data_IF_950106040613
#
_entry.id   IF_950106040613
#
_cell.length_a   1.000
_cell.length_b   1.000
_cell.length_c   1.000
_cell.angle_alpha   90.00
_cell.angle_beta   90.00
_cell.angle_gamma   90.00
#
_symmetry.space_group_name_H-M   'P 1'
#
loop_
_entity.id
_entity.type
_entity.pdbx_description
1 polymer ?
#
# COMPACT_ATOMS: atom_id res chain seq x y z
N UNK A 1 34.99 -26.04 -22.74
CA UNK A 1 34.51 -24.26 -23.09
C UNK A 1 33.05 -24.74 -23.26
N UNK A 2 32.58 -24.54 -21.86
CA UNK A 2 31.28 -24.62 -22.24
C UNK A 2 30.55 -22.89 -21.41
N UNK A 3 30.02 -22.75 -23.28
CA UNK A 3 29.04 -21.66 -23.38
C UNK A 3 28.32 -20.96 -22.30
N UNK A 4 28.09 -20.02 -21.01
CA UNK A 4 27.25 -19.71 -20.61
C UNK A 4 26.13 -19.00 -21.54
N UNK A 5 24.79 -19.72 -21.80
CA UNK A 5 23.57 -19.43 -22.62
C UNK A 5 23.60 -18.32 -21.49
N UNK A 6 23.53 -16.98 -21.65
CA UNK A 6 22.77 -15.58 -20.66
C UNK A 6 21.47 -15.57 -21.32
N UNK A 7 20.66 -16.25 -20.90
CA UNK A 7 19.38 -15.93 -21.13
C UNK A 7 18.67 -14.40 -20.97
N UNK A 8 19.16 -13.48 -22.57
CA UNK A 8 18.76 -12.22 -22.32
C UNK A 8 17.08 -11.81 -22.25
N UNK A 9 17.12 -11.38 -20.85
CA UNK A 9 15.53 -11.13 -20.51
C UNK A 9 15.05 -9.68 -21.53
N UNK A 10 14.47 -10.19 -22.63
CA UNK A 10 13.17 -9.03 -23.75
C UNK A 10 12.81 -8.63 -23.20
N UNK A 11 12.93 -7.24 -22.41
CA UNK A 11 12.37 -6.28 -21.72
C UNK A 11 11.54 -5.15 -23.00
N UNK A 12 9.97 -5.86 -23.24
CA UNK A 12 9.33 -5.44 -24.05
C UNK A 12 7.90 -4.22 -23.23
N UNK A 13 8.89 -3.43 -23.60
CA UNK A 13 8.38 -1.76 -23.13
C UNK A 13 6.92 -1.85 -23.93
N UNK A 14 6.02 -2.21 -23.43
CA UNK A 14 4.16 -2.40 -23.97
C UNK A 14 3.92 -1.04 -23.62
N UNK A 15 2.71 -0.36 -24.31
CA UNK A 15 2.16 0.63 -23.76
C UNK A 15 0.82 0.69 -22.85
N UNK A 16 1.59 1.34 -22.01
CA UNK A 16 0.09 1.22 -20.58
C UNK A 16 -0.42 2.05 -20.66
N UNK A 17 -1.86 2.59 -21.05
CA UNK A 17 -3.28 3.41 -21.60
C UNK A 17 -3.24 4.33 -20.18
N UNK A 18 -2.91 5.29 -20.64
CA UNK A 18 -3.52 6.60 -19.47
C UNK A 18 -4.26 6.28 -18.24
N UNK A 19 -5.65 5.63 -18.91
CA UNK A 19 -6.75 5.27 -17.79
C UNK A 19 -6.07 4.83 -16.57
N UNK A 20 -5.25 3.57 -16.71
CA UNK A 20 -4.58 2.86 -15.65
C UNK A 20 -3.94 2.88 -15.10
N UNK A 21 -3.11 4.31 -15.57
CA UNK A 21 -1.55 5.00 -14.69
C UNK A 21 -2.62 5.48 -13.70
N UNK A 22 -3.49 6.30 -14.19
CA UNK A 22 -4.32 7.40 -13.03
C UNK A 22 -5.06 6.78 -11.93
N UNK A 23 -5.26 5.67 -12.29
CA UNK A 23 -6.42 4.72 -11.32
C UNK A 23 -4.83 4.18 -10.85
N UNK A 24 -3.75 3.75 -10.96
CA UNK A 24 -2.67 3.33 -10.15
C UNK A 24 -2.55 4.46 -9.11
N UNK A 25 -2.27 5.74 -9.69
CA UNK A 25 -1.55 7.08 -8.26
C UNK A 25 -2.90 6.95 -7.76
N UNK A 26 -4.03 6.83 -8.25
CA UNK A 26 -4.89 7.16 -7.45
C UNK A 26 -5.41 6.20 -6.37
N UNK A 27 -5.04 4.65 -6.11
CA UNK A 27 -5.11 3.73 -6.03
C UNK A 27 -3.76 3.92 -4.27
N UNK A 28 -2.75 4.37 -4.95
CA UNK A 28 -1.12 4.32 -4.39
C UNK A 28 -1.39 5.47 -3.47
N UNK A 29 -1.98 6.63 -3.45
CA UNK A 29 -3.05 7.72 -3.22
C UNK A 29 -3.44 7.44 -1.89
N UNK A 30 -4.46 6.45 -1.88
CA UNK A 30 -5.28 6.09 -0.94
C UNK A 30 -4.69 5.48 -0.02
N UNK A 31 -4.07 4.44 -0.25
CA UNK A 31 -3.39 3.41 0.48
C UNK A 31 -1.76 4.51 1.29
N UNK A 32 -1.65 5.69 0.98
CA UNK A 32 -0.74 6.50 1.38
C UNK A 32 -1.68 7.25 3.18
N UNK A 33 -3.06 7.66 2.45
CA UNK A 33 -3.63 8.12 3.61
C UNK A 33 -4.10 7.39 4.38
N UNK A 34 -4.40 5.90 3.73
CA UNK A 34 -4.62 5.21 5.10
C UNK A 34 -3.75 4.52 5.88
N UNK A 35 -2.18 4.66 5.37
CA UNK A 35 -0.85 4.25 6.58
C UNK A 35 -0.99 5.90 7.12
N UNK A 36 -0.94 6.51 6.69
CA UNK A 36 -0.82 8.07 7.62
C UNK A 36 -1.71 7.85 8.80
N UNK A 37 -3.01 7.76 8.38
CA UNK A 37 -4.04 7.35 9.67
C UNK A 37 -3.89 6.30 10.52
N UNK A 38 -3.62 4.76 10.20
CA UNK A 38 -3.17 3.63 10.88
C UNK A 38 -1.34 4.68 11.93
N UNK A 39 -1.03 4.80 11.28
CA UNK A 39 -0.16 5.98 12.17
C UNK A 39 -0.47 6.81 13.02
N UNK A 40 -1.34 6.96 12.74
CA UNK A 40 -1.87 8.21 13.53
C UNK A 40 -2.72 7.81 14.80
N UNK A 41 -3.44 6.43 14.79
CA UNK A 41 -4.37 6.11 15.50
C UNK A 41 -3.61 5.36 16.35
N UNK A 42 -2.53 4.67 15.93
CA UNK A 42 -1.43 3.57 17.11
C UNK A 42 -0.86 4.72 18.07
N UNK A 43 -0.93 6.10 17.93
CA UNK A 43 0.25 7.15 18.57
C UNK A 43 -0.98 7.77 19.43
N UNK A 44 -2.26 7.66 18.76
CA UNK A 44 -3.32 8.14 19.82
C UNK A 44 -3.67 6.98 21.20
N UNK A 45 -3.81 6.03 20.25
CA UNK A 45 -4.29 5.09 21.13
C UNK A 45 -2.85 4.55 22.42
N UNK A 46 -1.85 4.71 21.99
CA UNK A 46 -0.97 4.72 22.73
C UNK A 46 -0.63 5.82 23.72
N UNK A 47 -1.22 6.58 23.78
CA UNK A 47 -1.12 8.57 24.62
C UNK A 47 -2.62 8.21 24.99
N UNK A 48 -3.19 7.11 24.71
CA UNK A 48 -4.71 7.48 25.80
C UNK A 48 -4.57 5.92 26.93
N UNK A 49 -3.87 5.23 26.24
CA UNK A 49 -3.73 4.05 26.90
C UNK A 49 -4.79 2.80 26.63
N UNK A 50 -5.44 2.80 25.26
CA UNK A 50 -6.46 2.19 25.14
C UNK A 50 -6.47 0.96 24.59
N UNK A 51 -7.38 0.31 24.99
CA UNK A 51 -6.89 -1.45 24.90
C UNK A 51 -6.98 -1.69 23.24
N UNK A 52 -5.84 -2.99 23.53
CA UNK A 52 -4.99 -3.60 21.97
C UNK A 52 -6.25 -3.72 21.15
N UNK A 53 -7.72 -4.46 21.64
CA UNK A 53 -8.94 -4.44 21.14
C UNK A 53 -9.60 -3.78 19.98
N UNK A 54 -9.38 -2.12 21.20
CA UNK A 54 -10.23 -1.39 20.40
C UNK A 54 -9.70 -0.60 19.30
N UNK A 55 -8.16 -0.63 19.51
CA UNK A 55 -7.17 -0.02 18.29
C UNK A 55 -7.22 -1.38 17.17
N UNK A 56 -7.68 -2.23 17.56
CA UNK A 56 -7.44 -3.18 16.25
C UNK A 56 -8.52 -3.28 15.35
N UNK A 57 -9.82 -3.13 16.29
CA UNK A 57 -11.11 -2.62 15.47
C UNK A 57 -11.26 -1.48 14.81
N UNK A 58 -10.21 -0.30 15.12
CA UNK A 58 -10.71 1.40 14.29
C UNK A 58 -9.23 1.10 13.81
N UNK A 59 -7.99 0.30 13.63
CA UNK A 59 -7.17 0.01 12.35
C UNK A 59 -8.16 -1.39 11.41
N UNK A 60 -8.56 -1.63 11.27
CA UNK A 60 -9.55 -2.75 10.57
C UNK A 60 -10.39 -2.31 9.88
N UNK A 61 -11.35 -0.90 9.97
CA UNK A 61 -11.89 0.37 9.45
C UNK A 61 -11.39 1.32 8.66
N UNK A 62 -10.17 1.42 9.50
CA UNK A 62 -8.86 2.63 8.31
C UNK A 62 -8.79 1.44 6.56
N UNK A 63 -8.32 0.59 7.30
CA UNK A 63 -7.56 -0.50 6.19
C UNK A 63 -8.79 -0.77 5.03
N UNK A 64 -10.22 -0.69 5.38
CA UNK A 64 -11.25 -0.85 5.09
C UNK A 64 -11.61 -0.03 3.86
N UNK A 65 -11.05 1.34 4.21
CA UNK A 65 -11.25 2.32 3.70
C UNK A 65 -12.71 2.95 4.24
N UNK A 66 -13.36 2.36 5.05
CA UNK A 66 -14.48 3.08 6.18
C UNK A 66 -14.42 3.75 7.68
N UNK A 67 -13.89 4.95 6.79
CA UNK A 67 -14.22 6.53 7.75
C UNK A 67 -15.18 7.38 8.11
#
# INVERSE_FOLDING_TARGET
MSGQAESAVEVVERPVPMRVLRAAEAQALAWKKRAEELSRAIKEAAAAGVSVGMLMESCRKIMAGVE
#
